data_IF_833319456064
#
_entry.id   IF_833319456064
#
_cell.length_a   1.000
_cell.length_b   1.000
_cell.length_c   1.000
_cell.angle_alpha   90.00
_cell.angle_beta   90.00
_cell.angle_gamma   90.00
#
_symmetry.space_group_name_H-M   'P 1'
#
loop_
_entity.id
_entity.type
_entity.pdbx_description
1 polymer ?
#
# COMPACT_ATOMS: atom_id res chain seq x y z
N UNK A 1 -11.35 -28.31 -11.69
CA UNK A 1 -10.51 -27.37 -10.76
C UNK A 1 -11.50 -27.80 -9.15
N UNK A 2 -10.12 -28.01 -8.54
CA UNK A 2 -10.00 -28.22 -7.78
C UNK A 2 -10.85 -27.36 -6.48
N UNK A 3 -11.81 -27.29 -5.94
CA UNK A 3 -12.49 -26.57 -4.88
C UNK A 3 -11.62 -25.68 -3.95
N UNK A 4 -11.24 -24.45 -4.26
CA UNK A 4 -10.70 -23.62 -3.19
C UNK A 4 -10.84 -23.72 -1.46
N UNK A 5 -10.17 -24.40 -1.24
CA UNK A 5 -10.36 -24.58 0.49
C UNK A 5 -10.72 -22.97 1.01
N UNK A 6 -12.16 -22.53 1.23
CA UNK A 6 -12.00 -21.50 1.99
C UNK A 6 -11.76 -22.22 3.54
N UNK A 7 -10.30 -22.09 3.68
CA UNK A 7 -10.10 -22.54 5.26
C UNK A 7 -10.55 -21.37 6.18
N UNK A 8 -11.79 -22.12 6.93
CA UNK A 8 -12.13 -20.81 7.84
C UNK A 8 -10.74 -20.28 8.76
N UNK A 9 -10.63 -19.52 9.48
CA UNK A 9 -9.96 -18.62 10.06
C UNK A 9 -9.35 -19.50 10.74
N UNK A 10 -8.35 -19.89 11.44
CA UNK A 10 -7.97 -20.50 13.05
C UNK A 10 -8.54 -19.72 14.15
N UNK A 11 -9.38 -20.19 15.07
CA UNK A 11 -10.41 -19.26 16.31
C UNK A 11 -9.09 -18.58 17.00
N UNK A 12 -9.70 -17.43 17.66
CA UNK A 12 -9.36 -15.96 17.68
C UNK A 12 -8.15 -16.53 18.90
N UNK A 13 -7.88 -17.46 19.55
CA UNK A 13 -6.87 -17.96 20.26
C UNK A 13 -5.09 -18.23 19.96
N UNK A 14 -5.13 -18.47 18.63
CA UNK A 14 -3.98 -18.83 17.83
C UNK A 14 -2.54 -17.82 17.15
N UNK A 15 -1.59 -17.82 17.72
CA UNK A 15 -0.55 -17.20 16.98
C UNK A 15 -1.26 -16.77 15.45
N UNK A 16 -0.74 -15.69 14.87
CA UNK A 16 -1.20 -15.15 13.68
C UNK A 16 -0.30 -15.96 12.48
N UNK A 17 -0.71 -16.75 11.70
CA UNK A 17 0.08 -17.73 10.79
C UNK A 17 0.14 -16.62 9.43
N UNK A 18 1.49 -16.75 8.62
CA UNK A 18 1.50 -16.15 7.51
C UNK A 18 0.54 -16.49 6.68
N UNK A 19 -0.18 -15.05 5.81
CA UNK A 19 -0.74 -15.31 4.95
C UNK A 19 -1.84 -13.57 4.98
N UNK A 20 -2.24 -13.72 3.76
CA UNK A 20 -3.46 -12.54 3.13
C UNK A 20 -4.27 -13.16 2.23
N UNK A 21 -5.93 -13.44 1.96
CA UNK A 21 -6.44 -13.60 1.59
C UNK A 21 -7.86 -12.85 0.93
N UNK A 22 -7.72 -11.51 1.49
CA UNK A 22 -8.69 -10.35 1.16
C UNK A 22 -8.33 -9.09 1.65
N UNK A 23 -8.83 -8.21 1.75
CA UNK A 23 -8.60 -6.90 1.93
C UNK A 23 -9.85 -6.30 3.06
N UNK A 24 -10.44 -7.39 3.39
CA UNK A 24 -12.03 -6.90 4.50
C UNK A 24 -12.31 -8.79 5.23
N UNK A 25 -11.27 -9.49 5.86
CA UNK A 25 -11.93 -10.15 6.66
C UNK A 25 -10.91 -9.86 7.95
N UNK A 26 -10.57 -10.51 9.07
CA UNK A 26 -10.46 -10.68 10.37
C UNK A 26 -8.81 -9.86 10.25
N UNK A 27 -8.85 -9.05 10.70
CA UNK A 27 -7.44 -8.73 10.62
C UNK A 27 -6.94 -9.28 11.80
N UNK A 28 -5.20 -9.67 11.60
CA UNK A 28 -4.31 -10.72 12.74
C UNK A 28 -3.21 -10.04 13.52
N UNK A 29 -2.67 -9.05 11.92
CA UNK A 29 -1.49 -9.04 12.15
C UNK A 29 -1.49 -7.87 10.98
N UNK A 30 -0.48 -6.42 11.47
CA UNK A 30 -0.24 -5.68 10.35
C UNK A 30 1.06 -4.90 10.84
N UNK A 31 1.89 -4.27 10.24
CA UNK A 31 3.16 -3.62 10.00
C UNK A 31 2.06 -2.29 9.78
N UNK A 32 2.78 -1.52 10.73
CA UNK A 32 2.02 0.10 10.78
C UNK A 32 3.98 0.51 10.56
N UNK A 33 3.90 1.36 9.20
CA UNK A 33 5.14 1.89 8.92
C UNK A 33 5.76 3.04 10.07
N UNK A 34 6.40 3.84 9.89
CA UNK A 34 7.30 4.83 10.85
C UNK A 34 7.96 6.23 10.27
N UNK A 35 7.78 7.43 10.74
CA UNK A 35 8.08 8.30 10.30
C UNK A 35 9.76 8.33 10.55
N UNK A 36 10.41 7.87 11.44
CA UNK A 36 11.88 8.00 12.03
C UNK A 36 12.80 7.71 10.78
N UNK A 37 13.49 8.99 10.60
CA UNK A 37 14.50 9.28 9.64
C UNK A 37 13.67 9.46 8.29
N UNK A 38 12.45 9.67 8.17
CA UNK A 38 11.89 9.99 6.79
C UNK A 38 12.28 11.52 5.78
N UNK A 39 13.44 11.03 4.87
CA UNK A 39 13.60 11.92 3.88
C UNK A 39 13.33 11.65 2.45
N UNK A 40 12.51 12.61 2.23
CA UNK A 40 12.40 12.85 0.77
C UNK A 40 13.05 13.34 -0.19
N UNK A 41 13.32 12.63 -1.23
CA UNK A 41 14.07 13.36 -2.29
C UNK A 41 13.64 14.75 -2.36
N UNK A 42 14.98 15.24 -3.23
CA UNK A 42 15.02 16.30 -4.07
C UNK A 42 13.73 16.57 -5.21
N UNK A 43 13.10 17.39 -5.17
CA UNK A 43 11.96 18.31 -5.54
C UNK A 43 11.81 17.50 -7.13
N UNK A 44 10.89 16.68 -7.58
CA UNK A 44 10.83 16.25 -9.04
C UNK A 44 9.62 16.57 -9.41
N UNK A 45 9.26 17.44 -10.60
CA UNK A 45 7.72 17.46 -10.99
C UNK A 45 6.84 16.47 -11.49
N UNK A 46 7.29 15.06 -11.00
CA UNK A 46 6.43 14.24 -11.37
C UNK A 46 6.15 13.68 -9.90
N UNK A 47 6.37 14.53 -8.97
CA UNK A 47 6.36 14.74 -7.53
C UNK A 47 5.33 15.10 -7.29
N UNK A 48 3.92 15.52 -8.22
CA UNK A 48 2.29 16.12 -7.93
C UNK A 48 2.01 16.12 -7.08
N UNK A 49 1.26 14.79 -6.65
CA UNK A 49 0.64 14.04 -5.58
C UNK A 49 1.22 15.11 -4.42
N UNK A 50 2.33 15.05 -4.02
CA UNK A 50 2.21 16.11 -2.76
C UNK A 50 1.71 17.45 -2.31
N UNK A 51 0.94 17.45 -1.58
CA UNK A 51 0.39 19.12 -1.36
C UNK A 51 1.70 19.98 -1.51
N UNK A 52 0.69 21.32 -1.43
CA UNK A 52 1.89 22.59 -1.54
C UNK A 52 3.08 22.88 -1.09
N UNK A 53 2.46 22.72 0.46
CA UNK A 53 3.54 23.06 1.58
C UNK A 53 4.76 22.15 1.44
N UNK A 54 4.62 20.71 1.39
CA UNK A 54 5.93 19.86 0.38
C UNK A 54 6.40 20.11 -0.11
N UNK A 55 5.56 20.38 -1.36
CA UNK A 55 6.21 21.16 -2.70
C UNK A 55 7.17 21.89 -2.44
N UNK A 56 6.52 23.01 -1.64
CA UNK A 56 7.13 24.40 -1.75
C UNK A 56 8.87 24.23 -0.44
N UNK A 57 8.59 22.94 0.50
CA UNK A 57 9.64 22.88 1.08
C UNK A 57 10.67 21.99 0.04
N UNK A 58 10.08 21.02 -0.85
CA UNK A 58 11.37 20.49 -1.52
C UNK A 58 11.68 21.39 -2.57
N UNK A 59 11.21 21.86 -2.57
CA UNK A 59 11.89 23.53 -3.80
C UNK A 59 12.75 24.23 -3.30
N UNK A 60 12.99 24.40 -1.93
CA UNK A 60 13.78 25.14 -0.57
C UNK A 60 15.33 24.15 -0.36
N UNK A 61 14.80 22.75 -0.85
CA UNK A 61 15.81 22.27 -0.09
C UNK A 61 16.68 22.00 -0.81
N UNK A 62 16.50 22.51 -2.42
CA UNK A 62 17.74 22.34 -3.58
C UNK A 62 17.65 21.05 -3.90
N UNK A 63 19.08 20.30 -4.44
CA UNK A 63 19.28 19.01 -4.65
C UNK A 63 19.67 17.96 -3.15
N UNK A 64 19.44 18.82 -2.44
CA UNK A 64 19.73 17.49 -0.88
C UNK A 64 18.20 16.92 -0.68
N UNK A 65 18.36 15.81 0.06
CA UNK A 65 16.98 15.34 0.66
C UNK A 65 16.42 16.06 1.62
N UNK A 66 14.88 16.40 1.36
CA UNK A 66 14.56 17.09 2.89
C UNK A 66 14.36 16.32 3.92
N UNK A 67 14.76 16.28 4.88
CA UNK A 67 14.18 15.65 6.31
C UNK A 67 13.21 16.27 7.33
N UNK A 68 12.09 15.12 7.30
CA UNK A 68 11.02 16.18 7.36
C UNK A 68 11.07 16.59 8.84
N UNK A 69 11.68 15.98 9.48
CA UNK A 69 11.59 16.37 11.07
C UNK A 69 12.91 17.55 11.26
N UNK A 70 13.33 17.64 10.47
CA UNK A 70 14.22 19.37 10.45
C UNK A 70 13.53 20.66 10.44
N UNK A 71 12.94 20.57 8.74
CA UNK A 71 12.03 21.25 8.10
C UNK A 71 10.69 21.39 8.96
N UNK A 72 9.81 20.41 8.63
CA UNK A 72 8.41 20.27 9.21
C UNK A 72 8.90 19.81 10.68
N UNK A 73 8.79 19.97 11.55
CA UNK A 73 8.89 19.38 12.77
C UNK A 73 7.66 19.00 13.81
N UNK A 74 6.56 19.87 13.43
CA UNK A 74 5.25 19.81 13.82
C UNK A 74 4.78 18.99 12.64
N UNK A 75 4.38 18.73 11.63
CA UNK A 75 4.03 17.77 10.93
C UNK A 75 4.75 16.37 11.08
N UNK A 76 6.12 16.32 11.27
CA UNK A 76 6.50 15.06 11.84
C UNK A 76 6.27 14.47 13.27
N UNK A 77 6.14 15.50 14.25
CA UNK A 77 5.56 14.89 15.24
C UNK A 77 3.67 14.38 15.39
N UNK A 78 3.24 14.99 14.60
CA UNK A 78 1.88 14.66 14.22
C UNK A 78 1.83 13.29 13.56
N UNK A 79 2.88 13.17 12.57
CA UNK A 79 2.88 11.77 12.20
C UNK A 79 3.05 10.63 12.18
N UNK A 80 3.97 10.92 13.61
CA UNK A 80 4.45 10.21 14.70
C UNK A 80 3.63 10.00 15.25
N UNK A 81 2.65 10.87 16.30
CA UNK A 81 1.64 10.36 16.96
C UNK A 81 0.01 9.80 16.14
N UNK A 82 0.28 10.46 15.37
CA UNK A 82 -1.19 9.71 14.73
C UNK A 82 -0.80 7.96 13.93
N UNK A 83 0.70 7.34 13.58
CA UNK A 83 1.08 6.42 13.60
C UNK A 83 1.27 5.35 14.68
N UNK A 84 1.43 5.90 16.16
CA UNK A 84 0.93 5.44 17.56
C UNK A 84 -0.04 5.01 17.97
N UNK A 85 -1.08 6.24 17.64
CA UNK A 85 -2.18 6.50 17.88
C UNK A 85 -3.83 5.11 16.68
N UNK A 86 -2.50 4.70 15.64
CA UNK A 86 -3.00 3.77 14.97
C UNK A 86 -2.52 2.37 15.00
N UNK A 87 -1.54 2.26 15.52
CA UNK A 87 -1.06 0.85 16.10
C UNK A 87 -1.72 0.25 17.50
N UNK A 88 -1.63 1.76 18.43
CA UNK A 88 -2.73 1.36 19.45
C UNK A 88 -3.97 0.78 19.22
N UNK A 89 -5.06 1.24 18.59
CA UNK A 89 -6.31 1.08 17.77
C UNK A 89 -5.97 0.03 16.99
N UNK A 90 -5.14 -0.78 16.64
CA UNK A 90 -5.14 -2.50 16.05
C UNK A 90 -4.81 -2.99 17.28
N UNK A 91 -3.93 -3.07 18.38
CA UNK A 91 -3.99 -3.22 19.24
C UNK A 91 -4.87 -3.83 20.20
N UNK A 92 -5.70 -2.41 20.54
CA UNK A 92 -7.06 -2.56 21.39
C UNK A 92 -8.04 -3.48 20.71
N UNK A 93 -7.85 -3.83 19.09
CA UNK A 93 -9.01 -4.61 18.30
C UNK A 93 -8.37 -6.00 18.67
N UNK A 94 -7.22 -6.41 19.32
CA UNK A 94 -6.69 -7.82 19.01
C UNK A 94 -5.56 -8.17 18.03
N UNK A 95 -5.23 -7.13 17.11
CA UNK A 95 -4.33 -6.95 16.23
C UNK A 95 -3.13 -7.05 16.53
N UNK A 96 -2.08 -7.97 16.34
CA UNK A 96 -0.58 -8.26 16.52
C UNK A 96 0.45 -6.94 15.74
N UNK A 97 0.58 -5.86 16.45
CA UNK A 97 1.31 -4.88 15.60
C UNK A 97 3.06 -4.86 15.53
N UNK A 98 3.38 -4.66 14.57
CA UNK A 98 5.01 -4.79 14.05
C UNK A 98 5.38 -3.61 13.42
N UNK A 99 6.66 -3.07 14.07
CA UNK A 99 6.96 -2.02 13.51
C UNK A 99 8.39 -2.72 12.89
N UNK A 100 8.82 -1.33 11.55
CA UNK A 100 10.03 -1.59 11.11
C UNK A 100 10.83 -0.95 11.59
N UNK A 101 11.97 -1.31 12.10
CA UNK A 101 13.17 -0.79 12.45
C UNK A 101 14.02 0.01 11.68
N UNK A 102 14.86 1.26 12.03
CA UNK A 102 15.38 2.20 11.55
C UNK A 102 16.54 1.36 10.44
N UNK A 103 16.64 2.15 9.22
CA UNK A 103 18.10 1.65 8.47
C UNK A 103 19.29 1.96 9.42
N UNK A 104 20.23 0.94 8.61
CA UNK A 104 21.43 1.10 9.59
C UNK A 104 22.30 2.00 8.07
N UNK A 105 23.45 2.46 8.22
CA UNK A 105 23.83 3.12 7.84
C UNK A 105 24.23 2.44 6.10
N UNK A 106 24.45 1.63 5.67
CA UNK A 106 24.43 0.63 4.50
C UNK A 106 23.34 0.72 4.02
N UNK A 107 21.98 0.77 4.83
CA UNK A 107 20.74 0.52 3.97
C UNK A 107 20.50 1.76 3.34
N UNK A 108 20.81 2.71 4.35
CA UNK A 108 20.84 4.37 4.39
C UNK A 108 20.78 4.85 2.81
N UNK A 109 22.42 4.39 2.48
CA UNK A 109 23.13 4.33 1.41
C UNK A 109 23.15 3.85 -0.16
N UNK A 110 22.06 2.90 0.25
CA UNK A 110 21.56 1.81 -0.76
C UNK A 110 20.69 2.47 -1.63
N UNK A 111 21.46 2.64 -2.92
CA UNK A 111 20.43 3.29 -4.31
C UNK A 111 20.57 4.71 -4.11
N UNK A 112 21.14 5.15 -3.18
CA UNK A 112 21.19 6.75 -2.76
C UNK A 112 21.74 7.56 -4.13
N UNK A 113 22.56 6.88 -4.54
CA UNK A 113 23.37 7.74 -5.57
C UNK A 113 22.25 7.81 -7.34
N UNK A 114 21.26 6.57 -7.13
CA UNK A 114 20.26 6.81 -8.31
C UNK A 114 19.10 8.46 -7.53
N UNK A 115 18.92 8.13 -6.35
CA UNK A 115 17.60 9.14 -6.08
C UNK A 115 18.30 9.18 -4.09
N UNK A 116 18.41 10.37 -3.80
CA UNK A 116 18.65 10.48 -2.22
C UNK A 116 17.34 10.36 -1.76
N UNK A 117 17.44 9.96 -0.57
CA UNK A 117 15.93 10.08 0.64
C UNK A 117 16.08 8.51 1.27
N UNK A 118 15.08 8.22 2.09
CA UNK A 118 14.58 7.22 2.45
C UNK A 118 13.29 7.85 3.68
N UNK A 119 12.47 6.69 3.23
CA UNK A 119 11.11 6.19 3.93
C UNK A 119 11.13 4.95 4.46
N UNK A 120 9.58 4.71 5.51
CA UNK A 120 9.39 3.54 6.39
C UNK A 120 7.78 3.82 6.76
N UNK A 121 7.67 4.95 5.94
CA UNK A 121 5.77 5.00 6.17
C UNK A 121 4.94 4.59 5.65
N UNK A 122 5.24 4.09 4.57
CA UNK A 122 3.83 3.31 4.06
C UNK A 122 4.54 1.72 3.62
N UNK A 123 4.48 0.98 4.27
CA UNK A 123 4.91 -0.57 4.77
C UNK A 123 4.78 -1.15 3.61
N UNK A 124 3.23 -1.19 2.96
CA UNK A 124 2.37 -1.83 2.13
C UNK A 124 2.83 -1.62 0.71
N UNK A 125 3.23 -0.55 0.38
CA UNK A 125 3.49 -0.33 -0.86
C UNK A 125 5.13 -1.35 -1.60
N UNK A 126 5.94 -1.44 -1.00
CA UNK A 126 7.36 -2.27 -1.22
C UNK A 126 7.09 -3.60 -1.22
N UNK A 127 5.84 -3.89 -0.54
CA UNK A 127 5.46 -5.82 -0.12
C UNK A 127 4.08 -5.99 -0.78
N UNK A 128 4.02 -6.97 -1.11
CA UNK A 128 2.41 -7.63 -0.90
C UNK A 128 1.97 -9.56 -0.59
N UNK A 129 1.20 -9.57 0.21
CA UNK A 129 0.98 -10.62 0.69
C UNK A 129 -0.06 -11.15 -0.14
N UNK A 130 0.04 -12.43 -0.97
CA UNK A 130 -1.30 -12.57 -1.53
C UNK A 130 -1.21 -14.50 -1.12
N UNK A 131 -2.43 -14.81 -0.23
CA UNK A 131 -2.45 -16.04 0.03
C UNK A 131 -1.27 -16.67 1.21
N UNK A 132 -0.38 -17.69 0.71
CA UNK A 132 1.18 -17.98 1.53
C UNK A 132 2.23 -17.02 0.37
N UNK A 133 2.04 -16.38 -0.76
CA UNK A 133 3.03 -15.74 -1.06
C UNK A 133 3.26 -14.29 -0.77
N UNK A 134 4.58 -13.77 -0.10
CA UNK A 134 5.55 -12.84 -0.42
C UNK A 134 6.04 -12.12 -1.31
N UNK A 135 5.74 -10.94 -1.82
CA UNK A 135 6.17 -10.40 -2.96
C UNK A 135 6.94 -9.51 -2.70
N UNK A 136 8.03 -9.20 -2.88
CA UNK A 136 8.74 -8.25 -3.15
C UNK A 136 8.76 -7.24 -4.32
N UNK A 137 8.17 -6.16 -4.14
CA UNK A 137 7.78 -5.00 -5.76
C UNK A 137 8.86 -4.40 -6.01
N UNK A 138 8.87 -3.82 -7.17
CA UNK A 138 9.94 -2.23 -7.52
C UNK A 138 8.59 -1.36 -7.61
N UNK A 139 8.91 -0.52 -6.27
CA UNK A 139 8.69 0.75 -6.61
C UNK A 139 8.88 1.65 -7.34
N UNK A 140 8.55 2.52 -8.47
CA UNK A 140 9.15 3.07 -9.15
C UNK A 140 10.40 4.45 -8.74
N UNK A 141 9.90 4.81 -7.39
CA UNK A 141 11.01 5.83 -6.46
C UNK A 141 12.24 4.89 -6.24
N UNK A 142 12.94 4.96 -6.53
CA UNK A 142 14.36 4.18 -6.39
C UNK A 142 14.66 4.54 -4.86
N UNK A 143 14.39 5.66 -4.18
CA UNK A 143 14.61 5.53 -2.86
C UNK A 143 14.04 4.71 -2.01
N UNK A 144 12.84 4.32 -1.99
CA UNK A 144 12.20 3.18 -1.66
C UNK A 144 12.00 1.93 -2.10
N UNK A 145 12.80 1.84 -2.76
CA UNK A 145 13.06 0.52 -3.21
C UNK A 145 13.90 -0.09 -2.20
N UNK A 146 14.70 0.18 -1.00
CA UNK A 146 15.72 0.10 -0.03
C UNK A 146 14.60 -0.72 1.51
N UNK A 147 13.35 0.00 1.52
CA UNK A 147 12.01 0.13 2.56
C UNK A 147 11.97 -1.74 2.52
N UNK A 148 11.95 -2.39 1.82
CA UNK A 148 12.03 -4.24 1.71
C UNK A 148 13.28 -4.90 2.51
N UNK A 149 13.79 -4.24 3.45
CA UNK A 149 15.20 -4.66 4.13
C UNK A 149 14.71 -4.78 5.59
N UNK A 150 14.59 -3.82 6.09
CA UNK A 150 13.49 -3.94 7.55
C UNK A 150 12.20 -4.52 7.62
N UNK A 151 11.43 -4.86 6.44
CA UNK A 151 10.67 -5.62 6.95
C UNK A 151 10.85 -7.08 6.68
N UNK A 152 11.69 -7.10 6.00
CA UNK A 152 12.00 -9.07 5.80
C UNK A 152 12.55 -9.36 7.07
N UNK A 153 13.15 -8.41 8.09
CA UNK A 153 13.52 -8.45 9.62
C UNK A 153 12.20 -9.18 10.39
N UNK A 154 10.76 -8.64 9.83
CA UNK A 154 10.09 -9.08 10.84
C UNK A 154 8.99 -10.03 9.55
N UNK A 155 9.18 -10.32 8.66
CA UNK A 155 8.50 -11.13 7.82
C UNK A 155 8.93 -12.91 7.78
N UNK A 156 10.33 -12.88 7.26
CA UNK A 156 11.24 -13.88 7.72
C UNK A 156 11.29 -14.39 8.69
N UNK A 157 10.84 -14.70 9.79
CA UNK A 157 10.44 -15.50 10.69
C UNK A 157 9.37 -16.36 11.06
N UNK A 158 8.74 -15.28 10.37
CA UNK A 158 7.27 -15.94 10.42
C UNK A 158 6.95 -16.72 8.46
N UNK A 159 7.99 -16.56 7.88
CA UNK A 159 7.59 -17.41 6.84
C UNK A 159 8.12 -18.49 7.44
N UNK A 160 9.43 -18.70 7.67
CA UNK A 160 10.35 -19.78 8.09
C UNK A 160 9.56 -21.02 9.09
N UNK A 161 8.69 -19.84 9.63
CA UNK A 161 7.92 -21.22 10.60
C UNK A 161 6.45 -21.62 9.50
N UNK A 162 6.11 -21.63 8.27
CA UNK A 162 5.30 -22.07 7.44
C UNK A 162 6.04 -22.62 6.59
N UNK A 163 5.69 -24.00 6.02
CA UNK A 163 6.33 -24.58 4.85
C UNK A 163 5.79 -24.72 4.07
N UNK A 164 4.60 -23.21 4.09
CA UNK A 164 3.50 -22.81 2.39
C UNK A 164 4.14 -21.90 2.35
N UNK A 165 5.20 -20.65 3.09
CA UNK A 165 4.96 -19.53 2.70
C UNK A 165 5.87 -19.39 1.63
N UNK A 166 5.70 -18.64 0.33
CA UNK A 166 6.47 -18.84 -0.65
C UNK A 166 7.12 -17.20 -0.65
N UNK A 167 8.61 -16.94 -1.05
CA UNK A 167 8.68 -15.29 -0.63
C UNK A 167 9.22 -15.40 -2.75
N UNK A 168 8.73 -14.35 -3.04
CA UNK A 168 8.98 -14.00 -4.54
C UNK A 168 8.96 -12.49 -4.31
N UNK A 169 10.48 -12.69 -4.71
CA UNK A 169 10.76 -11.33 -5.57
C UNK A 169 11.25 -11.05 -6.40
N UNK A 170 10.53 -9.51 -7.55
CA UNK A 170 10.64 -9.30 -8.42
C UNK A 170 11.82 -8.64 -9.16
N UNK A 171 11.76 -9.32 -10.64
CA UNK A 171 13.36 -8.79 -11.15
C UNK A 171 13.50 -7.44 -11.28
N UNK A 172 14.69 -7.27 -10.80
CA UNK A 172 15.19 -4.95 -10.75
C UNK A 172 14.97 -4.89 -11.96
N UNK A 173 14.28 -3.47 -11.73
CA UNK A 173 14.16 -2.70 -12.86
C UNK A 173 15.40 -2.58 -14.03
N UNK A 174 15.19 -1.97 -15.08
CA UNK A 174 16.63 -2.18 -16.14
C UNK A 174 16.43 -0.68 -15.90
N UNK A 175 18.46 -0.41 -15.67
CA UNK A 175 18.54 1.09 -15.50
C UNK A 175 17.78 2.06 -16.51
N UNK A 176 17.73 2.81 -15.64
CA UNK A 176 17.20 4.30 -16.03
C UNK A 176 17.52 5.59 -15.69
N UNK A 177 17.32 7.02 -16.30
CA UNK A 177 17.12 7.72 -15.84
C UNK A 177 16.21 7.62 -14.90
N UNK A 178 16.31 8.41 -13.38
CA UNK A 178 15.38 8.65 -12.65
C UNK A 178 14.29 10.07 -12.79
N UNK A 179 14.82 10.39 -13.74
CA UNK A 179 14.10 12.08 -14.23
C UNK A 179 12.59 11.50 -15.34
N UNK A 180 13.20 9.82 -16.22
CA UNK A 180 12.34 9.49 -17.19
C UNK A 180 11.46 8.03 -16.48
N UNK A 181 12.02 8.07 -15.60
CA UNK A 181 11.03 6.83 -14.88
C UNK A 181 11.21 5.19 -15.25
N UNK A 182 11.89 5.22 -16.53
CA UNK A 182 12.15 3.88 -17.69
C UNK A 182 11.37 2.81 -17.59
N UNK A 183 11.73 1.72 -17.98
CA UNK A 183 10.72 1.23 -18.58
C UNK A 183 9.67 -0.06 -17.31
N UNK A 184 10.70 -0.03 -16.93
CA UNK A 184 9.99 -1.11 -15.27
C UNK A 184 10.79 -2.45 -15.67
N UNK A 185 10.30 -3.36 -15.10
CA UNK A 185 8.97 -3.67 -14.36
C UNK A 185 8.78 -3.00 -13.27
N UNK A 186 7.73 -2.64 -13.18
CA UNK A 186 6.95 -1.54 -11.30
C UNK A 186 5.86 -2.09 -10.90
N UNK A 187 5.74 -2.56 -9.76
CA UNK A 187 4.54 -2.38 -9.12
C UNK A 187 4.94 -2.22 -7.74
N UNK A 188 3.21 -1.62 -7.23
CA UNK A 188 3.41 -1.14 -6.02
C UNK A 188 2.03 -1.88 -5.33
N UNK A 189 2.50 -2.29 -4.07
CA UNK A 189 1.31 -2.90 -3.23
C UNK A 189 0.50 -1.79 -3.05
N UNK A 190 0.25 -0.84 -2.83
CA UNK A 190 -0.80 0.26 -2.70
C UNK A 190 -1.86 0.26 -4.42
N UNK A 191 -1.31 -0.52 -5.53
CA UNK A 191 -2.22 -0.80 -6.73
C UNK A 191 -2.97 -1.65 -6.59
N UNK A 192 -2.26 -3.20 -5.63
CA UNK A 192 -2.94 -4.05 -5.52
C UNK A 192 -4.44 -4.42 -4.51
N UNK A 193 -5.71 -5.39 -4.69
CA UNK A 193 -6.38 -5.32 -4.24
C UNK A 193 -7.11 -6.49 -4.53
N UNK A 194 -6.94 -7.30 -3.04
CA UNK A 194 -7.74 -8.70 -4.00
C UNK A 194 -8.81 -9.26 -3.26
N UNK A 195 -9.72 -9.71 -3.95
CA UNK A 195 -11.01 -10.41 -3.50
C UNK A 195 -11.28 -12.06 -4.03
N UNK A 196 -10.92 -12.83 -3.26
CA UNK A 196 -10.86 -14.08 -3.44
C UNK A 196 -10.24 -14.43 -4.08
N UNK A 197 -10.46 -15.02 -5.52
CA UNK A 197 -9.57 -15.47 -6.73
C UNK A 197 -9.30 -14.05 -7.49
N UNK A 198 -9.66 -12.88 -7.39
CA UNK A 198 -9.73 -12.00 -8.19
C UNK A 198 -8.56 -11.27 -7.68
N UNK A 199 -7.73 -10.23 -8.37
CA UNK A 199 -6.89 -9.33 -7.89
C UNK A 199 -7.20 -8.09 -9.27
N UNK A 200 -7.40 -7.50 -8.62
CA UNK A 200 -7.68 -5.60 -9.07
C UNK A 200 -6.08 -5.07 -9.32
N UNK A 201 -5.46 -4.72 -10.45
CA UNK A 201 -4.69 -4.35 -10.40
C UNK A 201 -4.52 -2.78 -10.98
N UNK A 202 -4.22 -1.82 -10.20
CA UNK A 202 -4.04 -0.17 -10.86
C UNK A 202 -2.41 0.06 -11.82
N UNK A 203 -2.77 0.56 -13.00
CA UNK A 203 -1.88 0.97 -13.97
C UNK A 203 -1.91 2.33 -13.89
N UNK A 204 -1.34 3.19 -13.54
CA UNK A 204 -1.19 4.83 -13.52
C UNK A 204 -0.12 5.33 -14.46
N UNK A 205 0.99 4.59 -14.41
CA UNK A 205 2.58 4.85 -14.92
C UNK A 205 3.32 6.27 -14.07
N UNK A 206 2.89 6.06 -12.63
CA UNK A 206 3.47 6.89 -11.79
C UNK A 206 3.73 6.56 -10.72
N UNK A 207 3.36 4.94 -11.17
CA UNK A 207 3.28 3.69 -9.70
C UNK A 207 3.28 2.58 -10.53
N UNK A 208 2.61 2.07 -10.08
CA UNK A 208 3.00 0.41 -11.23
C UNK A 208 2.72 0.47 -12.33
N UNK A 209 3.32 -0.48 -13.77
CA UNK A 209 3.11 -0.34 -15.02
C UNK A 209 2.62 -1.39 -15.70
N UNK A 210 2.32 -1.54 -17.08
CA UNK A 210 1.50 -2.31 -17.23
C UNK A 210 3.02 -3.98 -16.76
N UNK A 211 4.41 -3.37 -17.70
CA UNK A 211 5.54 -4.26 -17.12
C UNK A 211 5.31 -5.28 -15.68
N UNK A 212 4.84 -4.63 -14.83
CA UNK A 212 4.95 -4.83 -13.62
C UNK A 212 3.88 -6.04 -13.35
N UNK A 213 2.67 -5.76 -13.86
CA UNK A 213 1.13 -5.96 -13.70
C UNK A 213 2.00 -7.98 -14.91
N UNK A 214 2.46 -7.58 -15.63
CA UNK A 214 2.46 -8.95 -17.00
C UNK A 214 3.70 -9.41 -16.21
N UNK A 215 4.48 -8.92 -15.12
CA UNK A 215 5.13 -9.85 -14.27
C UNK A 215 4.43 -10.62 -13.48
N UNK A 216 3.70 -9.60 -12.49
CA UNK A 216 2.85 -10.87 -11.63
C UNK A 216 1.63 -11.69 -12.12
N UNK A 217 1.17 -11.15 -12.99
CA UNK A 217 -0.38 -12.46 -13.59
C UNK A 217 0.64 -13.69 -14.03
N UNK A 218 1.89 -13.52 -14.50
CA UNK A 218 2.78 -14.97 -14.60
C UNK A 218 3.20 -15.56 -13.83
N UNK A 219 3.25 -14.99 -12.38
CA UNK A 219 3.48 -15.30 -10.95
C UNK A 219 2.20 -16.29 -10.38
N UNK A 220 1.03 -16.11 -10.80
CA UNK A 220 -0.42 -15.96 -10.19
C UNK A 220 -1.20 -16.54 -10.98
N UNK A 221 -1.19 -16.62 -12.30
CA UNK A 221 -2.41 -16.95 -13.24
C UNK A 221 -2.64 -18.37 -12.97
N UNK A 222 -2.32 -19.15 -12.06
CA UNK A 222 -2.59 -20.83 -12.06
C UNK A 222 -3.71 -20.40 -10.83
N UNK A 223 -4.07 -19.40 -9.72
CA UNK A 223 -4.51 -19.56 -8.76
C UNK A 223 -5.55 -17.95 -8.73
N UNK A 224 -5.45 -16.75 -9.52
CA UNK A 224 -5.56 -15.76 -9.65
C UNK A 224 -6.28 -15.37 -10.83
N UNK A 225 -7.07 -14.48 -11.14
CA UNK A 225 -7.32 -13.53 -12.20
C UNK A 225 -7.12 -11.98 -11.83
N UNK A 226 -6.12 -11.54 -12.88
CA UNK A 226 -5.82 -10.31 -12.79
C UNK A 226 -6.62 -9.66 -13.44
N UNK A 227 -7.14 -8.33 -12.87
CA UNK A 227 -7.79 -7.47 -13.37
C UNK A 227 -7.05 -6.55 -13.59
N UNK A 228 -6.91 -5.79 -14.89
CA UNK A 228 -6.06 -4.42 -14.69
C UNK A 228 -6.69 -3.17 -14.80
N UNK A 229 -6.70 -1.85 -13.96
CA UNK A 229 -7.58 -1.17 -13.59
C UNK A 229 -6.47 0.26 -13.92
N UNK A 230 -6.55 0.64 -15.52
CA UNK A 230 -6.08 1.92 -16.11
C UNK A 230 -6.72 3.25 -15.33
N UNK A 231 -5.75 4.04 -14.95
CA UNK A 231 -5.99 4.86 -13.94
C UNK A 231 -5.41 6.29 -14.68
N UNK A 232 -6.12 7.56 -14.35
CA UNK A 232 -5.42 8.68 -14.97
C UNK A 232 -4.25 9.13 -14.35
N UNK A 233 -3.72 8.53 -13.00
CA UNK A 233 -2.65 9.29 -12.27
C UNK A 233 -2.95 10.25 -11.45
N UNK A 234 -4.48 10.96 -11.07
CA UNK A 234 -4.92 12.22 -10.41
C UNK A 234 -4.13 11.84 -8.99
N UNK A 235 -4.10 10.58 -8.42
CA UNK A 235 -3.95 9.52 -7.50
C UNK A 235 -2.68 8.76 -7.70
N UNK A 236 -1.92 8.48 -6.68
CA UNK A 236 -0.56 7.68 -7.01
C UNK A 236 -1.03 6.14 -6.91
N UNK A 237 -2.55 5.44 -6.06
CA UNK A 237 -2.58 4.42 -6.23
C UNK A 237 -3.81 3.93 -6.62
N UNK A 238 -4.23 2.77 -6.73
CA UNK A 238 -5.76 2.22 -6.79
C UNK A 238 -6.19 2.32 -5.51
N UNK A 239 -5.59 1.79 -4.38
CA UNK A 239 -6.18 2.13 -3.10
C UNK A 239 -6.33 4.07 -2.57
N UNK A 240 -5.86 5.04 -3.70
CA UNK A 240 -6.41 6.16 -3.59
C UNK A 240 -7.66 6.35 -4.27
N UNK A 241 -8.01 5.65 -5.28
CA UNK A 241 -9.36 5.35 -5.91
C UNK A 241 -10.48 4.62 -5.58
N UNK A 242 -9.88 3.28 -5.09
CA UNK A 242 -11.14 2.70 -4.84
C UNK A 242 -10.57 1.61 -3.45
N UNK A 243 -11.47 1.42 -2.76
CA UNK A 243 -11.11 0.28 -1.62
C UNK A 243 -12.73 -0.82 -1.65
N UNK A 244 -12.30 -1.60 -0.94
CA UNK A 244 -13.03 -3.03 -0.69
C UNK A 244 -13.21 -2.64 1.05
N UNK A 245 -14.55 -2.44 1.14
CA UNK A 245 -15.13 -2.20 2.39
C UNK A 245 -15.32 -3.69 2.88
N UNK A 246 -15.78 -3.89 2.52
CA UNK A 246 -16.55 -5.84 2.74
C UNK A 246 -17.20 -6.22 1.99
N UNK A 247 -17.49 -7.45 1.63
CA UNK A 247 -18.08 -7.88 0.96
C UNK A 247 -19.47 -7.57 -0.01
N UNK A 248 -19.23 -7.07 -0.94
CA UNK A 248 -20.42 -6.38 -1.38
C UNK A 248 -20.59 -4.98 -1.54
N UNK A 249 -19.76 -4.06 -0.89
CA UNK A 249 -19.41 -2.74 -0.42
C UNK A 249 -18.35 -2.71 -0.82
N UNK A 250 -18.03 -1.20 -1.48
CA UNK A 250 -16.65 -0.82 -1.85
C UNK A 250 -17.10 1.29 -1.66
N UNK A 251 -15.55 1.85 -1.82
CA UNK A 251 -15.71 2.80 -1.67
C UNK A 251 -15.05 3.18 -2.97
N UNK A 252 -15.80 4.46 -3.67
CA UNK A 252 -15.19 4.81 -5.34
C UNK A 252 -14.81 6.26 -5.87
N UNK A 253 -13.54 6.65 -5.93
CA UNK A 253 -12.99 7.70 -7.08
C UNK A 253 -13.54 7.21 -8.14
N UNK A 254 -14.49 7.48 -8.86
CA UNK A 254 -14.82 7.28 -10.27
C UNK A 254 -13.99 8.02 -11.29
N UNK A 255 -13.94 9.34 -10.92
CA UNK A 255 -12.99 9.90 -11.95
C UNK A 255 -12.20 9.65 -12.31
N UNK A 256 -11.16 8.97 -11.19
CA UNK A 256 -9.88 8.10 -11.10
C UNK A 256 -9.49 7.20 -12.30
N UNK A 257 -10.68 6.26 -12.50
CA UNK A 257 -10.71 5.14 -13.40
C UNK A 257 -11.00 5.26 -14.87
N UNK A 258 -10.24 4.95 -15.76
CA UNK A 258 -9.77 4.80 -17.31
C UNK A 258 -10.99 3.73 -17.39
N UNK A 259 -11.67 3.09 -16.59
CA UNK A 259 -12.01 1.68 -16.83
C UNK A 259 -13.62 1.86 -16.41
N UNK A 260 -14.60 0.50 -16.33
CA UNK A 260 -15.69 0.26 -15.60
C UNK A 260 -15.46 -0.83 -14.89
N UNK A 261 -16.32 -0.79 -13.31
CA UNK A 261 -15.86 -2.18 -12.73
C UNK A 261 -16.33 -3.26 -12.92
N UNK A 262 -14.80 -3.72 -12.92
CA UNK A 262 -14.74 -5.37 -13.68
C UNK A 262 -15.94 -6.43 -13.08
N UNK A 263 -15.97 -7.26 -13.64
CA UNK A 263 -17.11 -7.97 -13.47
C UNK A 263 -17.80 -8.94 -12.45
N UNK A 264 -16.44 -9.17 -11.25
CA UNK A 264 -16.53 -9.33 -9.99
C UNK A 264 -16.83 -7.98 -8.95
N UNK A 265 -17.14 -7.01 -9.27
CA UNK A 265 -17.29 -6.17 -8.38
C UNK A 265 -18.51 -5.10 -9.10
N UNK A 266 -19.67 -5.19 -10.06
CA UNK A 266 -20.58 -4.27 -10.77
C UNK A 266 -21.85 -4.41 -10.43
N UNK A 267 -21.64 -5.35 -9.59
CA UNK A 267 -23.24 -5.63 -8.86
C UNK A 267 -23.34 -5.59 -7.13
N UNK A 268 -22.12 -4.85 -6.91
CA UNK A 268 -21.45 -4.15 -5.73
C UNK A 268 -22.04 -2.92 -5.20
N UNK A 269 -22.39 -2.73 -3.94
CA UNK A 269 -22.98 -1.09 -3.42
C UNK A 269 -21.59 -0.38 -3.82
N UNK A 270 -21.95 0.76 -3.92
CA UNK A 270 -20.70 1.74 -3.93
C UNK A 270 -21.22 2.85 -3.15
N UNK A 271 -20.04 3.07 -2.40
CA UNK A 271 -20.47 4.95 -2.01
C UNK A 271 -19.21 5.82 -2.75
N UNK A 272 -19.85 6.28 -3.75
CA UNK A 272 -19.18 7.24 -4.62
C UNK A 272 -18.37 8.31 -3.63
N UNK A 273 -17.37 9.16 -4.05
CA UNK A 273 -16.58 10.17 -3.27
C UNK A 273 -15.75 11.34 -3.84
N UNK A 274 -16.26 12.58 -3.52
CA UNK A 274 -15.88 13.71 -4.83
C UNK A 274 -14.22 13.64 -4.49
N UNK A 275 -13.53 14.33 -5.26
CA UNK A 275 -12.26 14.77 -5.35
C UNK A 275 -11.95 15.57 -4.25
N UNK A 276 -12.61 15.77 -3.53
CA UNK A 276 -12.16 16.61 -2.20
C UNK A 276 -12.06 15.45 -1.02
N UNK A 277 -13.12 14.41 -1.16
CA UNK A 277 -12.83 13.61 -0.02
C UNK A 277 -11.76 12.34 -0.46
N UNK A 278 -11.29 12.32 -2.09
CA UNK A 278 -10.02 11.43 -2.21
C UNK A 278 -8.95 12.11 -1.70
N UNK A 279 -9.05 13.33 -1.89
CA UNK A 279 -7.58 14.16 -1.06
C UNK A 279 -7.80 14.00 0.12
N UNK A 280 -8.86 13.90 0.43
CA UNK A 280 -8.79 14.02 2.05
C UNK A 280 -8.90 12.32 2.80
N UNK A 281 -8.61 11.31 1.53
CA UNK A 281 -7.86 9.87 2.01
C UNK A 281 -8.96 8.90 2.59
N UNK A 282 -10.35 9.46 1.54
CA UNK A 282 -11.60 8.75 1.89
C UNK A 282 -11.68 7.26 1.31
N UNK A 283 -11.14 6.91 0.65
CA UNK A 283 -10.29 5.23 0.32
C UNK A 283 -9.36 4.85 1.05
N UNK A 284 -8.56 5.19 1.71
CA UNK A 284 -7.41 4.79 2.50
C UNK A 284 -8.00 4.39 3.82
N UNK A 285 -8.84 3.52 3.81
CA UNK A 285 -8.97 2.96 4.98
C UNK A 285 -8.71 1.60 5.24
N UNK A 286 -8.75 0.74 6.70
CA UNK A 286 -8.41 -0.79 6.39
C UNK A 286 -9.71 -1.64 7.52
N UNK A 287 -10.26 -2.47 6.88
CA UNK A 287 -11.14 -3.43 7.61
C UNK A 287 -10.68 -4.01 8.98
N UNK A 288 -10.94 -3.89 9.93
CA UNK A 288 -10.47 -4.98 11.07
C UNK A 288 -11.26 -6.39 11.16
N UNK A 289 -12.58 -6.05 10.42
CA UNK A 289 -13.40 -7.60 10.06
C UNK A 289 -14.47 -6.97 9.19
N UNK A 290 -15.46 -7.70 9.18
CA UNK A 290 -16.77 -7.01 7.89
C UNK A 290 -18.03 -6.37 8.80
N UNK A 291 -17.51 -6.00 9.88
CA UNK A 291 -18.08 -5.04 10.38
C UNK A 291 -17.46 -3.51 11.13
N UNK A 292 -15.78 -4.34 11.12
CA UNK A 292 -15.30 -2.42 11.58
C UNK A 292 -14.33 -2.57 10.54
N UNK A 293 -14.63 -0.66 10.06
CA UNK A 293 -13.14 -0.08 9.03
C UNK A 293 -13.21 1.15 9.72
N UNK A 294 -11.89 1.15 9.74
CA UNK A 294 -11.09 2.10 10.13
C UNK A 294 -10.78 3.10 9.02
N UNK A 295 -11.45 4.75 9.20
CA UNK A 295 -11.14 5.68 7.96
C UNK A 295 -10.46 6.91 8.93
N UNK A 296 -10.18 7.48 8.10
CA UNK A 296 -9.42 9.13 8.63
C UNK A 296 -10.44 9.55 9.42
N UNK A 297 -10.61 10.93 10.41
CA UNK A 297 -11.26 11.50 10.51
C UNK A 297 -11.88 12.85 9.99
N UNK A 298 -12.63 13.42 10.44
CA UNK A 298 -13.41 14.44 9.17
C UNK A 298 -14.16 13.68 8.02
N UNK A 299 -14.18 12.96 7.67
CA UNK A 299 -15.52 11.95 6.71
C UNK A 299 -16.43 11.92 6.59
N UNK A 300 -17.32 13.05 7.28
CA UNK A 300 -18.52 12.73 8.04
C UNK A 300 -19.44 12.11 7.06
N UNK A 301 -19.51 12.70 6.03
CA UNK A 301 -20.96 11.72 5.03
C UNK A 301 -20.29 10.17 4.61
N UNK A 302 -19.09 10.31 4.94
CA UNK A 302 -18.58 8.81 4.05
C UNK A 302 -18.92 7.87 5.23
N UNK A 303 -18.49 8.43 6.50
CA UNK A 303 -18.98 7.95 7.80
C UNK A 303 -20.52 7.21 7.58
N UNK A 304 -21.61 8.63 7.67
CA UNK A 304 -22.85 8.05 7.68
C UNK A 304 -23.50 7.28 6.82
N UNK A 305 -22.68 7.41 5.35
CA UNK A 305 -23.11 6.04 4.16
C UNK A 305 -22.29 4.85 4.81
N UNK A 306 -21.07 4.81 5.62
CA UNK A 306 -20.92 3.28 6.05
C UNK A 306 -22.11 3.09 6.96
N UNK A 307 -22.43 3.86 8.09
CA UNK A 307 -22.99 3.35 9.24
C UNK A 307 -24.65 2.87 8.75
N UNK A 308 -24.98 3.54 7.65
CA UNK A 308 -26.26 3.26 7.10
C UNK A 308 -26.31 1.98 6.27
N UNK A 309 -25.21 1.29 5.73
CA UNK A 309 -24.65 -0.18 5.47
C UNK A 309 -24.50 -0.79 6.03
N UNK A 310 -24.40 -0.77 7.23
CA UNK A 310 -24.07 -1.40 8.53
C UNK A 310 -22.68 -2.31 8.55
#
# INVERSE_FOLDING_TARGET
MKPIQTNSPPGLDGEPTFGAYTDFGVLRAAIVGSAEGLALPPFNPTLHHYNDELQTALKKSGDRPLVVADVMPERWEKTVQQLDQLAALYERNGVRVYRPRPYSETETEYLAYLQPGHSLLYPADPVYTLGKRYFELNIRRAYRRKEVFPLRDIVAPMMAADDQAEHVVMPAPQPFDPSSGGPGPYLEGGDMICYRNHLFVGESDIASNRAGTDWLESQIAADYQVHRMPMKGTVLHLLGAMVLVREGLLILYRDELDCELPGPLRDWEVIEISDTEAKAYATVGVSLDEQHYVIPAGLDRVNEELDRRG
#
